data_IF_700377399877
#
_entry.id   IF_700377399877
#
_cell.length_a   1.000
_cell.length_b   1.000
_cell.length_c   1.000
_cell.angle_alpha   90.00
_cell.angle_beta   90.00
_cell.angle_gamma   90.00
#
_symmetry.space_group_name_H-M   'P 1'
#
loop_
_entity.id
_entity.type
_entity.pdbx_description
1 polymer ?
#
# COMPACT_ATOMS: atom_id res chain seq x y z
N UNK A 1 -51.67 23.32 7.38
CA UNK A 1 -50.42 22.78 7.38
C UNK A 1 -50.23 22.35 6.15
N UNK A 2 -50.73 21.18 6.07
CA UNK A 2 -50.28 20.41 5.08
C UNK A 2 -50.13 21.02 3.86
N UNK A 3 -51.15 22.25 3.47
CA UNK A 3 -50.97 22.37 2.08
C UNK A 3 -49.71 23.06 1.98
N UNK A 4 -49.44 24.07 2.83
CA UNK A 4 -48.22 24.47 2.92
C UNK A 4 -46.61 23.65 2.60
N UNK A 5 -46.92 22.70 3.11
CA UNK A 5 -45.71 21.57 2.96
C UNK A 5 -46.03 20.96 1.75
N UNK A 6 -46.93 20.58 1.37
CA UNK A 6 -47.63 20.48 0.29
C UNK A 6 -47.02 21.23 -1.29
N UNK A 7 -47.68 22.34 -0.73
CA UNK A 7 -46.80 23.74 -2.51
C UNK A 7 -45.52 23.50 -1.76
N UNK A 8 -44.93 23.57 -1.00
CA UNK A 8 -43.63 23.76 -0.70
C UNK A 8 -42.77 22.32 -1.26
N UNK A 9 -43.61 21.86 -0.70
CA UNK A 9 -43.23 19.82 -1.45
C UNK A 9 -43.34 20.03 -2.94
N UNK A 10 -43.59 20.26 -3.55
CA UNK A 10 -44.24 20.61 -5.18
C UNK A 10 -43.40 21.13 -5.78
N UNK A 11 -42.69 22.23 -4.83
CA UNK A 11 -41.68 22.96 -5.29
C UNK A 11 -40.55 22.51 -4.92
N UNK A 12 -40.78 21.95 -3.83
CA UNK A 12 -39.40 21.55 -3.48
C UNK A 12 -39.05 20.01 -4.16
N UNK A 13 -40.26 19.30 -4.70
CA UNK A 13 -40.28 17.62 -4.81
C UNK A 13 -39.52 18.16 -6.21
N UNK A 14 -39.91 19.07 -6.79
CA UNK A 14 -39.56 19.32 -8.49
C UNK A 14 -37.76 19.55 -8.12
N UNK A 15 -37.39 20.44 -7.03
CA UNK A 15 -36.07 20.73 -6.53
C UNK A 15 -35.23 19.63 -5.98
N UNK A 16 -36.64 19.06 -4.98
CA UNK A 16 -35.72 18.25 -4.04
C UNK A 16 -35.37 16.99 -4.97
N UNK A 17 -36.32 16.80 -5.93
CA UNK A 17 -36.09 15.28 -6.74
C UNK A 17 -34.44 15.13 -7.20
N UNK A 18 -34.53 16.41 -7.84
CA UNK A 18 -33.39 17.07 -8.26
C UNK A 18 -32.09 16.74 -7.02
N UNK A 19 -32.58 17.58 -6.17
CA UNK A 19 -31.53 17.08 -5.29
C UNK A 19 -31.14 16.30 -4.84
N UNK A 20 -32.17 15.61 -4.72
CA UNK A 20 -31.70 13.95 -3.95
C UNK A 20 -31.11 13.03 -4.58
N UNK A 21 -31.33 13.45 -6.00
CA UNK A 21 -30.52 12.53 -7.04
C UNK A 21 -28.99 13.24 -7.04
N UNK A 22 -29.25 14.49 -7.02
CA UNK A 22 -27.67 14.79 -7.44
C UNK A 22 -27.06 14.62 -5.75
N UNK A 23 -27.84 14.55 -4.98
CA UNK A 23 -27.17 14.02 -3.59
C UNK A 23 -26.62 12.59 -3.27
N UNK A 24 -27.89 11.89 -3.81
CA UNK A 24 -27.31 10.40 -4.42
C UNK A 24 -25.96 9.96 -5.16
N UNK A 25 -26.15 10.83 -6.35
CA UNK A 25 -24.87 10.97 -7.59
C UNK A 25 -23.76 10.74 -6.54
N UNK A 26 -23.81 12.27 -5.73
CA UNK A 26 -22.81 12.52 -4.99
C UNK A 26 -22.17 11.59 -4.19
N UNK A 27 -22.92 11.38 -3.18
CA UNK A 27 -22.69 9.98 -2.58
C UNK A 27 -22.25 9.14 -3.21
N UNK A 28 -22.97 8.37 -4.04
CA UNK A 28 -22.36 7.26 -4.99
C UNK A 28 -20.85 7.78 -5.18
N UNK A 29 -20.52 8.30 -5.85
CA UNK A 29 -19.48 9.14 -6.29
C UNK A 29 -18.36 8.71 -4.66
N UNK A 30 -18.66 9.55 -3.46
CA UNK A 30 -17.63 9.84 -2.42
C UNK A 30 -17.93 8.28 -2.00
N UNK A 31 -18.39 7.18 -2.18
CA UNK A 31 -18.19 5.93 -2.16
C UNK A 31 -17.57 5.36 -2.72
N UNK A 32 -17.90 5.59 -4.13
CA UNK A 32 -16.48 4.96 -4.97
C UNK A 32 -15.05 5.50 -4.93
N UNK A 33 -15.52 6.73 -4.32
CA UNK A 33 -13.68 8.22 -4.40
C UNK A 33 -13.43 7.04 -2.93
N UNK A 34 -13.82 6.43 -2.25
CA UNK A 34 -13.71 5.95 -0.81
C UNK A 34 -13.16 4.40 -0.82
N UNK A 35 -13.84 3.76 -1.94
CA UNK A 35 -13.40 2.33 -1.83
C UNK A 35 -11.54 2.83 -2.83
N UNK A 36 -11.87 3.75 -3.30
CA UNK A 36 -10.48 3.85 -4.83
C UNK A 36 -9.45 4.20 -3.78
N UNK A 37 -9.92 5.35 -2.71
CA UNK A 37 -8.82 5.91 -1.57
C UNK A 37 -8.69 4.94 -0.58
N UNK A 38 -9.34 3.61 -0.21
CA UNK A 38 -9.12 2.76 0.34
C UNK A 38 -8.12 1.72 -0.34
N UNK A 39 -8.58 1.50 -1.54
CA UNK A 39 -7.42 0.57 -2.50
C UNK A 39 -5.54 1.18 -2.56
N UNK A 40 -5.97 2.50 -2.70
CA UNK A 40 -5.06 3.45 -3.30
C UNK A 40 -3.47 3.61 -1.81
N UNK A 41 -5.01 3.47 -0.95
CA UNK A 41 -3.96 3.77 0.32
C UNK A 41 -3.12 2.28 1.26
N UNK A 42 -4.17 1.51 0.60
CA UNK A 42 -3.08 -0.30 0.95
C UNK A 42 -1.90 -0.18 -0.15
N UNK A 43 -1.94 0.46 -1.16
CA UNK A 43 -0.79 0.58 -1.77
C UNK A 43 0.06 1.62 -1.58
N UNK A 44 -0.24 2.68 -1.17
CA UNK A 44 0.74 3.45 -0.69
C UNK A 44 1.67 2.77 0.55
N UNK A 45 0.99 2.27 1.48
CA UNK A 45 1.28 1.81 2.86
C UNK A 45 2.31 0.88 2.40
N UNK A 46 2.01 0.00 1.34
CA UNK A 46 2.85 -1.10 0.55
C UNK A 46 4.27 -0.71 0.29
N UNK A 47 3.97 0.41 -0.49
CA UNK A 47 5.00 0.95 -0.93
C UNK A 47 6.17 1.55 -0.02
N UNK A 48 5.39 2.49 0.70
CA UNK A 48 6.12 2.62 2.27
C UNK A 48 6.91 1.60 2.78
N UNK A 49 6.09 0.05 2.96
CA UNK A 49 6.79 -0.77 3.46
C UNK A 49 8.25 -1.39 2.65
N UNK A 50 8.12 -1.50 1.66
CA UNK A 50 9.04 -2.07 0.35
C UNK A 50 10.28 -0.88 0.60
N UNK A 51 10.03 0.33 0.45
CA UNK A 51 10.64 1.41 0.62
C UNK A 51 11.87 0.93 1.84
N UNK A 52 11.34 0.94 3.24
CA UNK A 52 11.80 1.11 4.20
C UNK A 52 12.53 -0.79 4.41
N UNK A 53 11.67 -1.83 3.72
CA UNK A 53 12.82 -2.63 3.73
C UNK A 53 13.80 -2.42 2.91
N UNK A 54 13.77 -2.11 1.65
CA UNK A 54 14.53 -1.64 0.46
C UNK A 54 16.06 -0.93 1.30
N UNK A 55 15.45 0.19 1.82
CA UNK A 55 16.53 1.00 2.74
C UNK A 55 17.23 0.02 3.68
N UNK A 56 16.91 -0.68 4.55
CA UNK A 56 17.58 -1.78 5.09
C UNK A 56 18.20 -2.63 4.93
N UNK A 57 17.53 -3.14 3.95
CA UNK A 57 18.26 -4.13 2.93
C UNK A 57 19.63 -3.67 2.32
N UNK A 58 19.59 -1.95 2.14
CA UNK A 58 21.26 -1.98 1.46
C UNK A 58 21.69 -1.58 2.92
N UNK A 59 21.82 -1.16 3.85
CA UNK A 59 22.20 -1.35 4.68
C UNK A 59 22.80 -2.71 5.36
N UNK A 60 22.42 -3.79 4.70
CA UNK A 60 22.45 -5.01 5.52
C UNK A 60 23.66 -5.77 3.90
N UNK A 61 24.08 -5.24 3.10
CA UNK A 61 24.20 -5.00 1.87
C UNK A 61 23.55 -6.01 0.53
N UNK A 62 22.04 -5.73 1.35
CA UNK A 62 21.24 -6.41 -0.24
C UNK A 62 20.62 -5.48 -0.91
N UNK A 63 19.94 -6.07 -1.98
CA UNK A 63 18.79 -5.03 -2.79
C UNK A 63 17.36 -5.65 -2.09
N UNK A 64 16.40 -5.13 -2.46
CA UNK A 64 15.51 -5.51 -1.65
C UNK A 64 14.71 -6.91 -2.42
N UNK A 65 15.30 -6.46 -3.92
CA UNK A 65 14.81 -8.15 -4.66
C UNK A 65 15.29 -9.14 -4.48
N UNK A 66 16.83 -8.93 -3.73
CA UNK A 66 17.70 -9.77 -3.15
C UNK A 66 17.25 -10.71 -1.95
N UNK A 67 16.78 -9.68 -0.92
CA UNK A 67 16.58 -9.92 0.38
C UNK A 67 14.58 -10.83 0.07
N UNK A 68 13.86 -10.33 -0.58
CA UNK A 68 13.02 -11.11 -0.70
C UNK A 68 12.95 -12.36 -1.72
N UNK A 69 13.78 -12.29 -2.40
CA UNK A 69 14.09 -13.80 -2.81
C UNK A 69 14.68 -14.67 -1.64
N UNK A 70 16.20 -14.20 -1.43
CA UNK A 70 16.34 -14.86 -0.37
C UNK A 70 16.05 -15.40 1.07
N UNK A 71 14.52 -14.63 1.02
CA UNK A 71 13.61 -14.86 2.22
C UNK A 71 12.46 -16.08 1.53
N UNK A 72 12.44 -15.85 0.26
CA UNK A 72 11.39 -17.03 0.22
C UNK A 72 12.38 -18.00 0.03
N UNK A 73 13.32 -18.26 -0.64
CA UNK A 73 14.13 -19.49 -0.75
C UNK A 73 14.53 -20.10 0.86
N UNK A 74 15.16 -18.92 1.76
CA UNK A 74 15.25 -19.99 3.27
C UNK A 74 13.46 -20.53 3.85
N UNK A 75 12.61 -19.83 3.39
CA UNK A 75 11.31 -20.30 3.86
C UNK A 75 10.71 -19.17 4.59
N UNK A 76 11.01 -18.36 4.76
CA UNK A 76 11.01 -17.34 5.74
C UNK A 76 9.32 -16.42 5.30
N UNK A 77 8.70 -16.93 6.07
CA UNK A 77 7.26 -16.11 5.44
C UNK A 77 6.77 -14.98 6.27
N UNK A 78 7.64 -14.25 6.23
CA UNK A 78 7.28 -12.64 6.76
C UNK A 78 6.39 -11.30 5.98
N UNK A 79 5.45 -11.18 6.30
CA UNK A 79 4.90 -10.21 5.55
C UNK A 79 6.14 -8.99 5.39
N UNK A 80 5.66 -8.30 4.46
CA UNK A 80 6.08 -7.15 4.18
C UNK A 80 5.92 -5.52 5.26
N UNK A 81 5.02 -5.90 5.64
CA UNK A 81 4.57 -5.35 6.68
C UNK A 81 5.33 -4.89 8.47
N UNK A 82 5.53 -6.40 9.08
CA UNK A 82 6.12 -6.79 9.69
C UNK A 82 7.97 -6.59 9.10
N UNK A 83 8.26 -6.97 8.18
CA UNK A 83 9.92 -6.48 7.94
C UNK A 83 10.31 -5.31 7.61
N UNK A 84 9.20 -4.17 7.38
CA UNK A 84 9.09 -3.10 7.79
C UNK A 84 8.84 -2.33 8.79
N UNK A 85 8.38 -3.11 10.21
CA UNK A 85 8.30 -2.50 11.32
C UNK A 85 10.02 -2.94 11.94
N UNK A 86 9.96 -4.31 12.12
CA UNK A 86 11.49 -4.99 12.18
C UNK A 86 12.38 -3.95 11.66
N UNK A 87 12.72 -3.30 10.45
CA UNK A 87 13.71 -2.58 9.72
C UNK A 87 13.70 -1.35 11.03
N UNK A 88 12.56 -0.96 11.46
CA UNK A 88 12.26 0.28 12.42
C UNK A 88 12.65 0.29 13.51
N UNK A 89 12.17 -0.71 14.47
CA UNK A 89 11.98 -0.88 15.17
C UNK A 89 13.58 -1.63 15.77
N UNK A 90 13.69 -3.05 15.21
CA UNK A 90 14.65 -4.05 15.89
C UNK A 90 15.49 -4.15 14.71
N UNK A 91 16.83 -3.35 14.01
CA UNK A 91 17.41 -3.37 12.95
C UNK A 91 18.18 -4.47 13.44
N UNK A 92 18.75 -4.69 14.84
CA UNK A 92 19.52 -6.08 14.69
C UNK A 92 18.68 -6.95 14.40
N UNK A 93 17.37 -6.95 14.77
CA UNK A 93 16.61 -8.58 14.01
C UNK A 93 16.65 -8.56 12.58
N UNK A 94 16.50 -7.37 12.41
CA UNK A 94 16.53 -7.62 10.71
C UNK A 94 17.47 -7.68 10.10
N UNK A 95 19.08 -7.70 10.49
CA UNK A 95 20.19 -8.15 10.12
C UNK A 95 20.48 -9.48 10.51
N UNK A 96 19.98 -10.17 11.08
CA UNK A 96 19.50 -11.52 11.31
C UNK A 96 19.02 -12.05 10.27
N UNK A 97 17.80 -11.58 9.81
CA UNK A 97 16.76 -12.05 8.55
C UNK A 97 17.82 -11.77 7.32
N UNK A 98 18.33 -10.63 7.47
CA UNK A 98 19.00 -10.23 6.03
C UNK A 98 20.13 -11.39 5.91
N UNK A 99 21.12 -11.47 6.89
CA UNK A 99 21.76 -12.62 6.91
C UNK A 99 21.80 -13.93 6.28
N UNK A 100 20.43 -14.24 6.93
CA UNK A 100 19.68 -15.39 5.97
C UNK A 100 19.36 -15.55 4.88
N UNK A 101 18.58 -14.59 4.76
CA UNK A 101 18.49 -13.96 3.30
C UNK A 101 19.60 -14.01 2.46
N UNK A 102 20.31 -13.73 2.85
CA UNK A 102 22.04 -13.61 1.99
C UNK A 102 22.82 -15.01 1.31
N UNK A 103 22.35 -16.02 2.07
CA UNK A 103 22.74 -17.28 2.24
C UNK A 103 21.85 -17.97 1.11
N UNK A 104 20.58 -17.28 0.76
CA UNK A 104 19.67 -17.71 -0.02
C UNK A 104 19.77 -16.97 -1.31
N UNK A 105 20.18 -15.66 -1.30
CA UNK A 105 19.86 -14.97 -2.09
C UNK A 105 20.65 -15.30 -3.42
N UNK A 106 20.49 -14.39 -4.71
CA UNK A 106 20.99 -15.14 -6.26
C UNK A 106 22.22 -13.99 -5.71
N UNK A 107 23.28 -14.60 -6.15
CA UNK A 107 24.45 -13.79 -6.12
C UNK A 107 24.62 -12.27 -7.22
N UNK A 108 24.60 -11.56 -6.30
CA UNK A 108 24.49 -10.39 -6.90
C UNK A 108 25.51 -10.25 -8.48
N UNK A 109 25.65 -10.93 -9.24
CA UNK A 109 26.79 -11.29 -10.20
C UNK A 109 26.20 -10.51 -11.05
N UNK A 110 24.82 -9.55 -10.83
CA UNK A 110 24.98 -8.91 -12.10
C UNK A 110 26.26 -8.02 -12.66
N UNK A 111 27.17 -8.67 -12.01
CA UNK A 111 28.20 -7.86 -12.48
C UNK A 111 28.41 -8.48 -13.53
N UNK A 112 27.85 -8.76 -14.15
CA UNK A 112 27.92 -9.49 -15.94
C UNK A 112 28.55 -8.31 -16.19
N UNK A 113 27.49 -6.93 -16.18
CA UNK A 113 27.13 -5.74 -16.42
C UNK A 113 28.72 -5.24 -16.20
N UNK A 114 29.26 -5.02 -15.13
CA UNK A 114 29.88 -4.44 -14.67
C UNK A 114 31.40 -5.20 -15.56
N UNK A 115 31.25 -5.81 -15.58
CA UNK A 115 32.65 -6.40 -16.27
C UNK A 115 32.50 -5.67 -17.92
N UNK A 116 32.04 -5.76 -18.25
CA UNK A 116 31.71 -5.17 -19.42
C UNK A 116 33.02 -4.38 -19.79
N UNK A 117 33.22 -3.61 -18.07
CA UNK A 117 33.83 -2.48 -18.23
C UNK A 117 35.40 -2.77 -18.53
#
# INVERSE_FOLDING_TARGET
MRKKPLVLLRYFFLTKSKLYQSAQEAANRADRYAKRDRRVKKRQYRRLWIQRIGAAARLNGLTYGQLIHGLKAAGITLDRKVLADMAVKEPAGFALIAEQAKAFAPSPTKKPITKKA
#
